data_IF_839273038872
#
_entry.id   IF_839273038872
#
_cell.length_a   1.000
_cell.length_b   1.000
_cell.length_c   1.000
_cell.angle_alpha   90.00
_cell.angle_beta   90.00
_cell.angle_gamma   90.00
#
_symmetry.space_group_name_H-M   'P 1'
#
loop_
_entity.id
_entity.type
_entity.pdbx_description
1 polymer ?
#
# COMPACT_ATOMS: atom_id res chain seq x y z
N UNK A 1 4.04 -2.87 4.24
CA UNK A 1 3.65 -3.55 2.40
C UNK A 1 4.24 -5.14 2.64
N UNK A 2 6.07 -5.09 3.20
CA UNK A 2 6.04 -6.44 3.42
C UNK A 2 5.04 -7.75 3.98
N UNK A 3 4.80 -7.04 5.12
CA UNK A 3 3.99 -7.90 6.05
C UNK A 3 2.81 -8.20 4.91
N UNK A 4 1.82 -7.84 3.90
CA UNK A 4 1.50 -7.91 3.21
C UNK A 4 1.03 -8.67 2.21
N UNK A 5 2.40 -8.95 1.31
CA UNK A 5 2.71 -9.57 0.70
C UNK A 5 3.08 -11.41 1.88
N UNK A 6 3.43 -10.81 2.32
CA UNK A 6 3.78 -12.30 2.93
C UNK A 6 2.75 -13.03 3.18
N UNK A 7 1.44 -12.48 3.95
CA UNK A 7 0.19 -12.42 4.39
C UNK A 7 -0.23 -13.09 2.87
N UNK A 8 -0.03 -12.72 1.94
CA UNK A 8 -1.00 -12.78 0.29
C UNK A 8 -0.27 -14.53 0.03
N UNK A 9 1.21 -13.94 0.01
CA UNK A 9 1.69 -15.43 -0.58
C UNK A 9 0.79 -16.49 0.64
N UNK A 10 0.68 -16.49 1.86
CA UNK A 10 0.27 -17.78 2.75
C UNK A 10 -1.20 -17.69 2.36
N UNK A 11 -2.25 -16.80 1.71
CA UNK A 11 -3.70 -16.82 1.47
C UNK A 11 -4.22 -16.07 2.65
N UNK A 12 -3.80 -15.36 3.86
CA UNK A 12 -4.06 -15.25 5.06
C UNK A 12 -4.80 -13.61 4.86
N UNK A 13 -6.08 -14.17 4.79
CA UNK A 13 -6.87 -13.53 4.61
C UNK A 13 -7.71 -12.48 5.70
N UNK A 14 -7.35 -13.02 6.89
CA UNK A 14 -7.45 -12.40 8.28
C UNK A 14 -6.63 -11.25 8.57
N UNK A 15 -5.39 -11.73 8.21
CA UNK A 15 -3.76 -11.14 8.50
C UNK A 15 -3.92 -9.94 7.72
N UNK A 16 -4.19 -10.50 6.16
CA UNK A 16 -4.42 -9.07 4.81
C UNK A 16 -5.33 -7.67 5.37
N UNK A 17 -6.39 -8.45 6.00
CA UNK A 17 -7.69 -7.41 6.27
C UNK A 17 -6.60 -6.66 7.67
N UNK A 18 -6.48 -7.26 8.53
CA UNK A 18 -5.76 -6.45 9.42
C UNK A 18 -4.65 -5.85 9.64
N UNK A 19 -3.53 -6.21 8.40
CA UNK A 19 -2.72 -5.00 7.57
C UNK A 19 -3.07 -3.75 7.04
N UNK A 20 -4.06 -4.42 6.06
CA UNK A 20 -4.49 -3.44 5.14
C UNK A 20 -5.63 -2.02 5.99
N UNK A 21 -6.64 -2.59 6.95
CA UNK A 21 -6.85 -1.61 7.83
C UNK A 21 -5.87 -0.71 8.80
N UNK A 22 -4.64 -1.41 9.34
CA UNK A 22 -3.37 -0.75 9.78
C UNK A 22 -2.80 0.44 9.11
N UNK A 23 -3.02 0.23 7.57
CA UNK A 23 -2.29 1.26 7.00
C UNK A 23 -3.38 2.37 6.38
N UNK A 24 -3.98 2.19 5.84
CA UNK A 24 -5.35 3.68 5.87
C UNK A 24 -5.00 4.97 6.85
N UNK A 25 -4.49 4.88 7.87
CA UNK A 25 -4.94 6.09 8.75
C UNK A 25 -3.25 6.93 8.14
N UNK A 26 -2.50 6.07 8.34
CA UNK A 26 -1.43 6.61 7.58
C UNK A 26 -1.09 7.14 6.05
N UNK A 27 -1.79 6.34 5.28
CA UNK A 27 -1.82 6.97 3.92
C UNK A 27 -2.66 8.36 4.03
N UNK A 28 -4.09 8.14 4.49
CA UNK A 28 -4.88 9.31 4.74
C UNK A 28 -3.95 10.41 4.66
N UNK A 29 -3.32 10.80 6.08
CA UNK A 29 -2.69 11.16 6.79
C UNK A 29 -1.18 11.98 5.81
N UNK A 30 -0.98 10.98 4.87
CA UNK A 30 0.28 11.49 3.98
C UNK A 30 -0.22 12.18 2.70
N UNK A 31 -1.74 11.80 2.45
CA UNK A 31 -2.78 12.18 1.51
C UNK A 31 -2.93 11.28 0.33
N UNK A 32 -1.83 10.07 0.47
CA UNK A 32 -2.05 9.30 -0.65
C UNK A 32 -3.07 8.49 -1.30
N UNK A 33 -4.18 9.30 -1.58
CA UNK A 33 -5.46 9.09 -1.90
C UNK A 33 -5.54 7.19 -3.00
N UNK A 34 -5.31 7.14 -3.35
CA UNK A 34 -4.60 6.32 -4.95
C UNK A 34 -4.51 4.93 -3.99
N UNK A 35 -3.37 5.00 -3.42
CA UNK A 35 -2.69 3.93 -2.22
C UNK A 35 -3.45 3.84 -1.21
N UNK A 36 -4.39 4.41 -0.66
CA UNK A 36 -5.66 4.25 0.41
C UNK A 36 -6.74 3.70 -0.73
N UNK A 37 -7.10 4.10 -1.14
CA UNK A 37 -8.30 3.42 -1.88
C UNK A 37 -8.00 1.76 -2.28
N UNK A 38 -6.75 1.84 -3.31
CA UNK A 38 -6.28 0.06 -3.31
C UNK A 38 -6.01 -0.91 -1.89
N UNK A 39 -5.82 -0.25 -1.25
CA UNK A 39 -5.55 -0.71 0.29
C UNK A 39 -7.01 -1.14 1.08
N UNK A 40 -7.61 -0.15 0.56
CA UNK A 40 -9.51 -0.45 1.45
C UNK A 40 -10.17 -1.58 -0.24
N UNK A 41 -10.08 -1.67 -1.45
CA UNK A 41 -10.01 -2.63 -1.72
C UNK A 41 -9.39 -3.94 -1.32
N UNK A 42 -8.28 -4.57 -1.35
CA UNK A 42 -7.73 -5.75 -0.69
C UNK A 42 -8.51 -5.55 0.82
N UNK A 43 -8.81 -4.84 1.51
CA UNK A 43 -9.39 -4.80 2.75
C UNK A 43 -10.78 -6.20 2.54
N UNK A 44 -11.45 -4.91 1.22
CA UNK A 44 -12.97 -5.80 1.88
C UNK A 44 -12.88 -6.75 0.88
N UNK A 45 -11.97 -7.18 -0.54
CA UNK A 45 -12.14 -8.85 -0.95
C UNK A 45 -11.69 -9.56 0.00
N UNK A 46 -10.45 -9.20 1.10
CA UNK A 46 -10.23 -10.21 2.17
C UNK A 46 -10.93 -10.42 3.07
N UNK A 47 -11.68 -9.14 4.00
CA UNK A 47 -12.73 -9.20 4.79
C UNK A 47 -13.88 -10.20 4.10
N UNK A 48 -14.37 -10.55 2.87
CA UNK A 48 -15.77 -10.81 2.37
C UNK A 48 -15.18 -12.36 1.68
N UNK A 49 -14.60 -12.64 1.66
CA UNK A 49 -13.20 -13.69 1.08
C UNK A 49 -13.70 -13.78 -0.39
N UNK A 50 -14.36 -12.87 -1.02
CA UNK A 50 -14.59 -12.91 -2.89
C UNK A 50 -13.78 -12.28 -3.66
N UNK A 51 -13.29 -13.01 -4.64
CA UNK A 51 -12.69 -12.59 -5.66
C UNK A 51 -11.16 -12.12 -5.20
N UNK A 52 -10.57 -13.18 -4.28
CA UNK A 52 -9.59 -13.12 -3.49
C UNK A 52 -8.50 -13.99 -4.68
N UNK A 53 -8.68 -13.95 -6.22
CA UNK A 53 -7.58 -14.00 -7.07
C UNK A 53 -7.12 -12.04 -7.84
N UNK A 54 -7.47 -11.29 -7.32
CA UNK A 54 -7.80 -10.48 -7.38
C UNK A 54 -6.39 -9.64 -6.54
N UNK A 55 -6.18 -9.79 -5.28
CA UNK A 55 -6.03 -9.74 -4.38
C UNK A 55 -4.17 -9.61 -4.55
N UNK A 56 -3.67 -10.42 -5.35
CA UNK A 56 -2.28 -11.10 -5.53
C UNK A 56 -1.74 -9.56 -6.65
N UNK A 57 -2.85 -9.40 -7.29
CA UNK A 57 -2.38 -7.79 -8.27
C UNK A 57 -2.90 -6.70 -7.53
N UNK A 58 -3.65 -6.37 -7.02
CA UNK A 58 -3.74 -5.58 -6.62
C UNK A 58 -2.65 -5.16 -5.36
N UNK A 59 -1.90 -5.90 -4.31
CA UNK A 59 -1.10 -5.85 -3.68
C UNK A 59 0.27 -5.47 -4.88
N UNK A 60 0.76 -6.22 -5.60
CA UNK A 60 1.69 -6.08 -6.76
C UNK A 60 1.50 -4.09 -6.94
N UNK A 61 0.31 -4.35 -7.34
CA UNK A 61 0.00 -2.72 -8.04
C UNK A 61 0.30 -1.57 -6.84
N UNK A 62 0.08 -1.77 -5.65
CA UNK A 62 0.30 -1.06 -4.55
C UNK A 62 1.42 -1.44 -4.06
N UNK A 63 2.45 -2.13 -4.20
CA UNK A 63 3.74 -2.20 -3.92
C UNK A 63 4.65 -0.86 -5.39
N UNK A 64 3.97 -1.48 -6.60
CA UNK A 64 4.98 -0.67 -7.03
C UNK A 64 4.48 1.17 -7.11
N UNK A 65 2.99 1.57 -6.71
CA UNK A 65 2.69 2.77 -6.13
C UNK A 65 3.75 3.44 -5.18
N UNK A 66 3.90 2.82 -4.27
CA UNK A 66 4.87 3.11 -2.93
C UNK A 66 5.95 3.04 -3.49
N UNK A 67 6.72 2.24 -4.09
CA UNK A 67 7.84 2.55 -4.81
C UNK A 67 8.21 3.42 -5.44
N UNK A 68 7.01 4.04 -6.32
CA UNK A 68 6.99 5.82 -7.13
C UNK A 68 7.04 6.48 -6.38
N UNK A 69 6.20 6.69 -5.20
CA UNK A 69 6.21 7.30 -4.65
C UNK A 69 7.35 8.13 -3.69
N UNK A 70 7.69 7.05 -2.85
CA UNK A 70 8.72 6.84 -2.25
C UNK A 70 10.48 7.44 -3.30
N UNK A 71 10.46 7.25 -4.81
CA UNK A 71 11.36 7.91 -5.63
C UNK A 71 11.26 9.52 -5.74
N UNK A 72 9.57 10.00 -6.24
CA UNK A 72 9.39 11.28 -5.97
C UNK A 72 9.95 12.21 -4.74
N UNK A 73 9.62 11.70 -3.59
CA UNK A 73 9.99 12.18 -2.16
C UNK A 73 11.25 12.32 -2.23
N UNK A 74 12.08 11.22 -2.56
CA UNK A 74 13.54 11.10 -2.34
C UNK A 74 14.03 12.46 -3.44
N UNK A 75 13.83 12.69 -4.36
CA UNK A 75 14.34 13.20 -5.32
C UNK A 75 13.55 15.00 -5.28
N UNK A 76 12.82 15.27 -4.42
CA UNK A 76 12.44 16.35 -3.74
C UNK A 76 12.65 16.68 -2.77
N UNK A 77 13.19 15.88 -1.72
CA UNK A 77 14.61 16.12 -0.56
C UNK A 77 15.84 16.08 -0.84
N UNK A 78 15.81 15.82 -2.11
CA UNK A 78 17.29 16.19 -3.20
C UNK A 78 17.26 17.76 -3.57
N UNK A 79 16.47 17.88 -3.93
CA UNK A 79 16.34 19.09 -4.81
C UNK A 79 16.53 20.25 -3.97
N UNK A 80 15.52 20.09 -2.75
CA UNK A 80 15.22 21.16 -1.56
C UNK A 80 16.87 21.17 -0.62
N UNK A 81 16.92 20.11 -0.79
CA UNK A 81 18.72 20.35 0.28
C UNK A 81 19.95 20.39 -0.78
N UNK A 82 19.64 20.83 -2.48
CA UNK A 82 20.73 21.84 -3.22
C UNK A 82 20.25 23.18 -3.29
N UNK A 83 19.23 23.68 -3.04
CA UNK A 83 18.69 25.14 -2.75
C UNK A 83 18.96 25.45 -1.62
N UNK A 84 19.27 24.80 -0.59
CA UNK A 84 19.83 25.19 0.85
C UNK A 84 21.64 25.33 0.97
N UNK A 85 21.93 24.90 -0.48
CA UNK A 85 23.58 24.60 -0.11
C UNK A 85 24.19 25.51 -1.26
#
# INVERSE_FOLDING_TARGET
>A
MQQLKSANEQQNWQQITTIAHKMKPALAYLGMKLLESKINEIQLIARDARETEKISHLVSQSEQLLIKIISLLKNEITDINKDKA
#
